data_IF_346980109754
#
_entry.id   IF_346980109754
#
_cell.length_a   1.000
_cell.length_b   1.000
_cell.length_c   1.000
_cell.angle_alpha   90.00
_cell.angle_beta   90.00
_cell.angle_gamma   90.00
#
_symmetry.space_group_name_H-M   'P 1'
#
loop_
_entity.id
_entity.type
_entity.pdbx_description
1 polymer ?
#
# COMPACT_ATOMS: atom_id res chain seq x y z
N UNK A 1 19.05 -8.79 -18.93
CA UNK A 1 18.05 -9.44 -17.81
C UNK A 1 17.29 -10.70 -18.08
N UNK A 2 17.40 -11.27 -17.05
CA UNK A 2 17.09 -12.51 -17.10
C UNK A 2 15.42 -13.01 -17.28
N UNK A 3 15.17 -13.59 -17.72
CA UNK A 3 13.99 -13.80 -18.58
C UNK A 3 13.27 -14.67 -17.53
N UNK A 4 13.68 -15.78 -16.67
CA UNK A 4 13.25 -16.46 -16.19
C UNK A 4 12.75 -15.56 -14.47
N UNK A 5 13.58 -14.69 -13.77
CA UNK A 5 13.19 -13.32 -13.16
C UNK A 5 12.34 -12.71 -13.53
N UNK A 6 12.49 -12.30 -14.65
CA UNK A 6 11.04 -11.51 -15.16
C UNK A 6 9.58 -12.18 -14.96
N UNK A 7 9.84 -13.52 -15.57
CA UNK A 7 8.43 -14.65 -15.53
C UNK A 7 8.15 -14.25 -13.80
N UNK A 8 9.19 -14.77 -13.03
CA UNK A 8 9.35 -14.81 -11.63
C UNK A 8 8.57 -13.62 -10.92
N UNK A 9 8.80 -12.54 -11.73
CA UNK A 9 8.43 -11.19 -11.18
C UNK A 9 6.81 -10.73 -11.88
N UNK A 10 6.77 -11.25 -13.40
CA UNK A 10 5.31 -11.67 -13.41
C UNK A 10 4.06 -11.52 -12.31
N UNK A 11 4.66 -12.76 -12.15
CA UNK A 11 3.72 -13.93 -11.19
C UNK A 11 3.68 -13.25 -10.09
N UNK A 12 4.90 -12.37 -9.06
CA UNK A 12 4.11 -11.27 -7.93
C UNK A 12 3.99 -10.21 -8.31
N UNK A 13 3.70 -9.52 -9.60
CA UNK A 13 2.87 -8.46 -9.80
C UNK A 13 1.26 -9.13 -9.92
N UNK A 14 1.13 -9.96 -10.81
CA UNK A 14 -0.03 -10.48 -10.21
C UNK A 14 -0.65 -10.75 -9.11
N UNK A 15 0.06 -11.32 -8.19
CA UNK A 15 -0.17 -11.29 -6.70
C UNK A 15 -0.88 -9.73 -6.10
N UNK A 16 0.53 -8.90 -6.53
CA UNK A 16 0.30 -7.30 -6.18
C UNK A 16 -1.11 -7.25 -6.70
N UNK A 17 -1.62 -7.54 -8.16
CA UNK A 17 -2.99 -6.77 -8.22
C UNK A 17 -4.07 -7.61 -7.96
N UNK A 18 -3.98 -9.02 -7.55
CA UNK A 18 -5.26 -9.25 -7.05
C UNK A 18 -5.07 -8.84 -5.05
N UNK A 19 -4.32 -8.16 -5.05
CA UNK A 19 -4.40 -7.91 -3.70
C UNK A 19 -5.03 -6.52 -3.30
N UNK A 20 -4.68 -5.97 -4.56
CA UNK A 20 -5.17 -4.14 -4.89
C UNK A 20 -6.75 -4.88 -5.39
N UNK A 21 -7.30 -5.63 -6.27
CA UNK A 21 -8.90 -5.82 -5.80
C UNK A 21 -9.20 -6.40 -5.11
N UNK A 22 -8.27 -6.72 -3.95
CA UNK A 22 -9.12 -7.17 -2.97
C UNK A 22 -9.76 -5.77 -1.94
N UNK A 23 -8.36 -4.91 -2.09
CA UNK A 23 -8.62 -3.52 -1.01
C UNK A 23 -10.08 -3.14 -1.61
N UNK A 24 -9.80 -2.83 -2.81
CA UNK A 24 -10.85 -2.07 -3.48
C UNK A 24 -12.62 -2.94 -3.08
N UNK A 25 -12.86 -4.14 -3.06
CA UNK A 25 -13.93 -4.78 -2.88
C UNK A 25 -14.02 -5.30 -1.58
N UNK A 26 -12.88 -4.95 -0.27
CA UNK A 26 -12.82 -5.61 0.84
C UNK A 26 -13.81 -4.94 1.95
N UNK A 27 -15.43 -5.06 2.21
CA UNK A 27 -15.80 -4.50 3.17
C UNK A 27 -15.81 -4.52 4.84
N UNK A 28 -14.82 -5.36 5.10
CA UNK A 28 -13.97 -5.27 6.62
C UNK A 28 -13.06 -5.34 6.74
N UNK A 29 -12.43 -4.34 7.88
CA UNK A 29 -11.25 -3.77 8.09
C UNK A 29 -10.18 -4.96 8.13
N UNK A 30 -10.79 -6.27 8.71
CA UNK A 30 -9.52 -7.53 8.64
C UNK A 30 -9.36 -8.20 7.24
N UNK A 31 -10.19 -7.43 6.55
CA UNK A 31 -10.01 -8.26 5.21
C UNK A 31 -9.11 -6.93 4.23
N UNK A 32 -9.02 -5.80 4.55
CA UNK A 32 -8.62 -4.64 4.37
C UNK A 32 -6.97 -4.54 4.93
N UNK A 33 -6.64 -5.58 5.99
CA UNK A 33 -5.21 -5.45 6.69
C UNK A 33 -4.66 -6.31 6.13
N UNK A 34 -5.44 -7.42 5.90
CA UNK A 34 -4.98 -8.73 5.59
C UNK A 34 -4.54 -8.38 3.92
N UNK A 35 -5.29 -8.12 2.87
CA UNK A 35 -5.42 -7.60 1.60
C UNK A 35 -4.28 -6.63 1.65
N UNK A 36 -4.15 -5.35 2.01
CA UNK A 36 -2.87 -4.54 2.28
C UNK A 36 -1.28 -5.11 2.98
N UNK A 37 -1.42 -6.19 3.73
CA UNK A 37 -0.41 -7.06 4.31
C UNK A 37 0.27 -7.83 3.27
N UNK A 38 -0.77 -8.29 2.15
CA UNK A 38 -0.40 -9.24 1.26
C UNK A 38 0.12 -8.80 -0.15
N UNK A 39 -0.18 -7.66 -0.23
CA UNK A 39 0.14 -6.10 -1.06
C UNK A 39 1.79 -5.94 -1.28
N UNK A 40 2.06 -5.66 0.20
CA UNK A 40 3.24 -5.22 0.41
C UNK A 40 4.43 -6.32 0.63
N UNK A 41 3.39 -7.94 0.81
CA UNK A 41 4.82 -8.42 0.28
C UNK A 41 5.26 -8.62 -0.40
N UNK A 42 3.70 -9.20 -1.25
CA UNK A 42 3.49 -9.42 -2.90
C UNK A 42 5.32 -8.35 -3.03
N UNK A 43 5.19 -6.71 -2.79
CA UNK A 43 5.76 -5.55 -3.74
C UNK A 43 7.44 -6.33 -3.39
N UNK A 44 7.39 -6.32 -2.27
CA UNK A 44 9.04 -7.22 -1.55
C UNK A 44 9.58 -8.08 -2.71
N UNK A 45 8.59 -9.06 -2.62
CA UNK A 45 8.76 -10.54 -3.58
C UNK A 45 9.30 -10.13 -5.26
N UNK A 46 8.32 -9.40 -5.61
CA UNK A 46 8.30 -8.90 -6.90
C UNK A 46 9.86 -8.14 -7.34
N UNK A 47 10.29 -7.05 -6.27
CA UNK A 47 11.23 -5.89 -6.31
C UNK A 47 12.80 -7.38 -6.16
N UNK A 48 12.91 -7.99 -5.45
CA UNK A 48 13.83 -8.46 -4.91
C UNK A 48 13.67 -9.56 -6.35
N UNK A 49 12.78 -10.26 -6.98
CA UNK A 49 12.72 -11.04 -8.20
C UNK A 49 13.80 -10.61 -9.64
N UNK A 50 13.21 -8.72 -9.46
CA UNK A 50 13.69 -8.36 -10.17
C UNK A 50 15.42 -7.77 -10.07
N UNK A 51 15.77 -7.75 -8.66
CA UNK A 51 16.87 -7.02 -8.57
C UNK A 51 17.81 -8.39 -9.02
N UNK A 52 17.59 -9.90 -8.76
CA UNK A 52 18.37 -10.61 -9.14
C UNK A 52 18.45 -11.26 -10.53
N UNK A 53 17.08 -10.99 -11.33
CA UNK A 53 17.49 -10.93 -12.98
C UNK A 53 17.84 -10.02 -13.37
N UNK A 54 18.29 -8.63 -12.74
CA UNK A 54 18.95 -7.53 -13.10
C UNK A 54 20.67 -7.62 -13.01
N UNK A 55 20.63 -8.32 -12.27
CA UNK A 55 22.73 -9.05 -12.19
C UNK A 55 23.16 -9.48 -13.21
N UNK A 56 22.31 -10.27 -14.45
CA UNK A 56 23.06 -11.05 -15.41
C UNK A 56 23.16 -10.30 -16.27
N UNK A 57 23.09 -8.90 -16.37
CA UNK A 57 23.55 -8.42 -17.59
C UNK A 57 24.08 -6.69 -16.63
N UNK A 58 25.34 -6.07 -17.37
CA UNK A 58 25.82 -4.85 -16.79
C UNK A 58 24.25 -3.74 -17.05
N UNK A 59 24.20 -3.78 -18.28
CA UNK A 59 22.98 -2.95 -18.80
C UNK A 59 21.83 -2.84 -17.69
N UNK A 60 20.98 -4.01 -17.30
CA UNK A 60 19.90 -4.42 -16.59
C UNK A 60 20.44 -4.04 -14.81
N UNK A 61 21.76 -4.12 -14.97
CA UNK A 61 22.27 -4.37 -13.51
C UNK A 61 22.03 -2.52 -13.18
N UNK A 62 22.58 -2.03 -13.80
CA UNK A 62 23.05 -0.40 -14.28
C UNK A 62 21.43 0.36 -13.91
N UNK A 63 20.61 -0.07 -14.77
CA UNK A 63 19.01 -0.14 -14.73
C UNK A 63 18.35 -0.20 -13.66
N UNK A 64 18.35 -1.12 -12.58
CA UNK A 64 18.32 -1.53 -11.39
C UNK A 64 19.14 -0.96 -10.11
N UNK A 65 19.61 -0.32 -10.26
CA UNK A 65 20.93 1.08 -9.58
C UNK A 65 20.02 1.93 -9.90
N UNK A 66 19.41 2.18 -10.69
CA UNK A 66 18.92 3.90 -10.97
C UNK A 66 17.52 3.07 -10.02
N UNK A 67 16.84 2.63 -10.21
CA UNK A 67 15.51 1.48 -9.71
C UNK A 67 15.58 2.16 -8.09
N UNK A 68 16.46 1.52 -7.67
CA UNK A 68 17.00 1.63 -6.10
C UNK A 68 17.39 2.89 -5.57
N UNK A 69 17.56 3.95 -6.42
CA UNK A 69 18.34 5.01 -6.23
C UNK A 69 16.82 5.70 -5.90
N UNK A 70 15.48 5.63 -6.98
CA UNK A 70 14.51 5.82 -7.01
C UNK A 70 13.49 5.88 -6.31
N UNK A 71 13.62 5.08 -5.76
CA UNK A 71 12.88 4.00 -4.20
C UNK A 71 13.64 4.79 -3.09
N UNK A 72 14.80 4.82 -3.23
CA UNK A 72 15.36 5.47 -1.48
C UNK A 72 15.42 7.28 -1.40
N UNK A 73 14.38 8.06 -3.02
CA UNK A 73 13.93 9.02 -2.72
C UNK A 73 12.44 9.21 -2.55
N UNK A 74 11.77 8.56 -3.00
CA UNK A 74 10.29 8.07 -3.62
C UNK A 74 9.60 7.94 -1.96
N UNK A 75 8.89 8.63 -1.29
CA UNK A 75 8.36 8.76 0.12
C UNK A 75 7.64 7.28 0.31
N UNK A 76 7.18 6.86 -0.60
CA UNK A 76 5.47 5.95 -0.96
C UNK A 76 6.43 4.48 -1.12
N UNK A 77 7.50 5.02 -2.06
CA UNK A 77 7.82 3.52 -2.33
C UNK A 77 9.25 3.17 -0.78
N UNK A 78 9.73 3.97 -0.12
CA UNK A 78 10.22 3.95 0.98
C UNK A 78 9.55 3.06 1.95
N UNK A 79 8.50 4.00 2.23
CA UNK A 79 7.08 3.30 3.27
C UNK A 79 7.11 1.74 2.94
N UNK A 80 6.47 1.38 1.51
CA UNK A 80 6.09 0.09 1.36
C UNK A 80 7.40 -0.74 1.15
N UNK A 81 8.63 -0.47 1.44
CA UNK A 81 9.65 -1.30 1.60
C UNK A 81 9.96 -1.61 3.09
N UNK A 82 9.68 -0.44 3.87
CA UNK A 82 9.86 -0.44 5.59
C UNK A 82 8.67 -1.60 6.04
N UNK A 83 7.32 -1.15 5.84
CA UNK A 83 6.48 -2.04 5.85
C UNK A 83 6.58 -3.52 6.01
N UNK A 84 7.10 -3.95 4.75
CA UNK A 84 7.28 -5.03 4.26
C UNK A 84 8.28 -6.10 5.36
N UNK A 85 9.72 -5.28 5.70
CA UNK A 85 10.24 -5.44 6.69
C UNK A 85 9.82 -5.15 8.44
N UNK A 86 8.83 -4.89 8.32
CA UNK A 86 8.01 -4.40 9.28
C UNK A 86 6.91 -6.26 9.84
N UNK A 87 6.51 -6.14 8.78
CA UNK A 87 5.79 -7.35 8.68
C UNK A 87 6.52 -8.81 8.47
N UNK A 88 7.59 -8.79 8.08
CA UNK A 88 8.40 -10.28 7.92
C UNK A 88 9.23 -10.60 9.21
N UNK A 89 9.43 -9.18 9.85
CA UNK A 89 10.64 -9.38 10.95
C UNK A 89 10.43 -8.32 12.26
N UNK A 90 9.06 -7.65 12.14
CA UNK A 90 8.30 -7.17 13.50
C UNK A 90 7.51 -7.77 14.17
N UNK A 91 7.45 -7.34 15.16
CA UNK A 91 6.09 -7.83 16.06
C UNK A 91 4.88 -6.50 16.18
N UNK A 92 5.30 -5.39 15.56
CA UNK A 92 4.42 -4.41 15.35
C UNK A 92 3.40 -4.59 13.73
N UNK A 93 2.20 -4.47 13.82
CA UNK A 93 1.40 -4.76 12.74
C UNK A 93 1.23 -3.26 11.62
N UNK A 94 1.63 -3.17 10.55
CA UNK A 94 2.11 -1.59 10.01
C UNK A 94 0.15 -1.00 9.61
N UNK A 95 -0.25 -1.57 9.79
CA UNK A 95 -1.92 -1.00 10.02
C UNK A 95 -3.01 -1.56 10.98
N UNK A 96 -3.99 -0.78 11.17
CA UNK A 96 -5.42 -0.70 12.17
C UNK A 96 -6.17 -0.46 11.67
N UNK A 97 -7.51 -1.07 12.60
CA UNK A 97 -9.16 -0.02 12.27
C UNK A 97 -8.81 1.41 12.15
N UNK A 98 -9.23 1.92 11.62
CA UNK A 98 -9.28 3.48 11.92
C UNK A 98 -10.76 3.61 13.04
N UNK A 99 -9.74 3.98 14.53
CA UNK A 99 -10.78 4.48 15.01
C UNK A 99 -10.99 6.07 14.82
N UNK A 100 -12.06 5.91 14.59
CA UNK A 100 -13.59 7.58 14.03
C UNK A 100 -13.77 7.43 15.13
N UNK A 101 -13.07 8.73 16.03
CA UNK A 101 -13.83 8.79 17.80
C UNK A 101 -14.60 10.00 17.38
N UNK A 102 -15.40 9.79 17.69
CA UNK A 102 -17.08 10.86 17.59
C UNK A 102 -16.72 11.40 18.65
N UNK A 103 -16.55 12.86 18.68
CA UNK A 103 -17.26 13.87 19.69
C UNK A 103 -18.30 14.19 19.81
N UNK A 104 -19.39 13.77 20.43
CA UNK A 104 -20.78 14.28 20.31
C UNK A 104 -21.22 15.85 21.54
N UNK A 105 -20.78 16.64 21.12
CA UNK A 105 -21.58 18.08 21.86
C UNK A 105 -22.83 18.14 21.47
N UNK A 106 -23.93 17.46 21.82
CA UNK A 106 -25.57 17.99 21.97
C UNK A 106 -26.11 19.17 22.81
N UNK A 107 -25.97 20.47 21.97
CA UNK A 107 -26.67 21.59 22.57
C UNK A 107 -28.44 21.43 23.06
N UNK A 108 -29.14 20.35 23.12
CA UNK A 108 -30.32 20.16 23.28
C UNK A 108 -31.02 19.54 22.38
N UNK A 109 -30.65 18.86 21.18
CA UNK A 109 -31.01 18.13 20.47
C UNK A 109 -30.73 16.88 20.73
N UNK A 110 -32.10 16.34 20.17
CA UNK A 110 -31.96 14.50 20.07
C UNK A 110 -31.26 14.03 18.96
N UNK A 111 -29.84 13.26 19.04
CA UNK A 111 -29.33 12.84 18.56
C UNK A 111 -29.64 10.99 18.75
N UNK A 112 -30.18 10.84 17.59
CA UNK A 112 -30.13 9.03 17.01
C UNK A 112 -28.81 8.46 16.54
N UNK A 113 -28.13 7.51 17.14
CA UNK A 113 -27.23 7.08 16.56
C UNK A 113 -27.78 5.75 16.50
N UNK A 114 -27.91 4.86 15.25
CA UNK A 114 -27.51 4.00 14.93
C UNK A 114 -26.58 2.79 14.51
N UNK A 115 -26.22 1.75 14.47
CA UNK A 115 -25.12 0.91 13.67
C UNK A 115 -25.84 -0.05 12.88
N UNK A 116 -25.50 -0.10 11.84
CA UNK A 116 -26.21 -0.77 10.88
C UNK A 116 -25.43 -2.19 11.04
N UNK A 117 -25.01 -2.88 12.15
CA UNK A 117 -24.13 -4.71 12.32
C UNK A 117 -23.39 -4.53 11.55
N UNK A 118 -23.08 -3.72 10.53
CA UNK A 118 -21.81 -3.77 9.31
C UNK A 118 -20.73 -2.78 9.86
N UNK A 119 -20.47 -2.25 11.27
CA UNK A 119 -19.04 -1.33 11.29
C UNK A 119 -19.92 0.20 11.23
N UNK A 120 -20.62 0.01 10.28
CA UNK A 120 -21.04 1.15 10.01
C UNK A 120 -21.80 1.97 10.98
N UNK A 121 -21.27 3.28 11.23
CA UNK A 121 -22.40 3.93 12.09
C UNK A 121 -23.02 5.43 11.35
N UNK A 122 -24.57 5.51 11.45
CA UNK A 122 -25.83 6.50 11.25
C UNK A 122 -26.16 7.25 12.50
N UNK A 123 -25.61 8.49 12.13
CA UNK A 123 -25.91 9.86 13.03
C UNK A 123 -26.73 10.47 12.22
N UNK A 124 -27.83 10.66 13.12
CA UNK A 124 -29.09 11.71 12.84
C UNK A 124 -29.57 12.46 13.94
N UNK A 125 -29.28 13.41 13.38
CA UNK A 125 -29.43 15.11 13.87
C UNK A 125 -30.50 16.41 13.19
N UNK A 126 -31.05 17.26 14.51
CA UNK A 126 -32.35 17.63 13.21
C UNK A 126 -31.74 18.35 12.02
N UNK A 127 -30.51 18.69 11.54
CA UNK A 127 -30.57 19.30 10.64
C UNK A 127 -29.66 18.41 8.83
N UNK A 128 -29.59 17.12 9.61
CA UNK A 128 -29.00 16.20 8.57
C UNK A 128 -28.44 15.12 8.97
N UNK A 129 -28.77 14.05 7.95
CA UNK A 129 -27.98 12.72 8.08
C UNK A 129 -26.25 12.90 7.65
N UNK A 130 -25.16 12.45 8.75
CA UNK A 130 -24.25 11.83 8.25
C UNK A 130 -24.20 10.46 8.28
N UNK A 131 -23.22 9.84 7.39
CA UNK A 131 -22.76 8.75 7.32
C UNK A 131 -21.37 8.43 7.69
N UNK A 132 -20.83 7.59 8.39
CA UNK A 132 -19.37 7.39 9.21
C UNK A 132 -18.82 6.08 8.78
N UNK A 133 -18.78 5.54 7.33
CA UNK A 133 -17.77 4.25 7.13
C UNK A 133 -16.79 4.24 8.02
N UNK A 134 -17.30 3.10 8.90
CA UNK A 134 -16.55 2.49 9.78
C UNK A 134 -15.00 1.21 9.58
N UNK A 135 -15.33 0.91 7.93
CA UNK A 135 -14.35 0.05 7.20
C UNK A 135 -13.41 0.53 7.09
N UNK A 136 -12.71 1.59 6.83
CA UNK A 136 -11.78 2.28 6.75
C UNK A 136 -10.44 1.98 7.77
N UNK A 137 -8.98 1.43 7.42
CA UNK A 137 -7.91 0.96 8.12
C UNK A 137 -7.10 2.23 7.88
N UNK A 138 -6.31 2.80 8.76
CA UNK A 138 -5.03 3.74 8.84
C UNK A 138 -3.87 3.03 8.71
N UNK A 139 -3.00 3.69 7.78
CA UNK A 139 -1.68 2.74 7.97
C UNK A 139 -0.76 3.68 9.03
N UNK A 140 0.12 3.19 9.81
CA UNK A 140 0.77 3.32 10.90
C UNK A 140 2.21 3.17 10.42
N UNK A 141 3.19 4.96 11.22
CA UNK A 141 4.38 4.78 11.19
C UNK A 141 4.78 3.55 11.21
N UNK A 142 5.91 2.94 10.15
CA UNK A 142 6.58 2.10 10.88
C UNK A 142 7.87 1.75 11.01
N UNK A 143 8.77 1.56 12.22
CA UNK A 143 9.95 1.61 12.95
C UNK A 143 10.81 0.44 12.12
N UNK A 144 11.57 0.93 11.45
CA UNK A 144 12.78 -0.27 11.42
C UNK A 144 13.97 0.36 11.92
N UNK A 145 14.72 -0.32 12.34
CA UNK A 145 16.06 0.20 12.88
C UNK A 145 16.13 1.60 13.55
N UNK A 146 15.29 1.79 14.62
CA UNK A 146 15.37 3.13 15.70
C UNK A 146 14.42 4.04 14.37
N UNK A 147 14.51 4.29 13.37
CA UNK A 147 14.17 5.20 12.48
C UNK A 147 12.53 4.86 12.05
N UNK A 148 11.29 5.57 12.14
CA UNK A 148 10.25 5.95 11.81
C UNK A 148 10.22 6.50 10.67
N UNK A 149 9.45 5.90 9.66
CA UNK A 149 8.66 6.06 8.41
C UNK A 149 7.26 6.22 8.29
N UNK A 150 6.68 7.57 8.15
CA UNK A 150 5.22 7.99 8.92
C UNK A 150 4.55 7.42 7.07
N UNK A 151 3.28 7.37 7.03
CA UNK A 151 2.46 7.40 6.21
C UNK A 151 3.26 8.18 5.00
N UNK A 152 3.52 7.96 3.50
CA UNK A 152 3.64 8.44 2.66
C UNK A 152 2.75 10.10 2.09
N UNK A 153 3.57 10.89 2.08
CA UNK A 153 2.90 12.48 1.87
C UNK A 153 2.81 12.84 -0.28
N UNK A 154 3.47 12.25 -0.46
CA UNK A 154 3.85 12.08 -1.74
C UNK A 154 4.13 11.05 -2.09
N UNK A 155 4.44 11.14 -3.93
CA UNK A 155 4.68 10.04 -4.93
C UNK A 155 5.46 10.66 -6.22
N UNK A 156 6.66 10.40 -6.38
CA UNK A 156 6.95 10.67 -7.91
C UNK A 156 6.91 12.52 -7.44
N UNK A 157 7.53 13.11 -6.51
CA UNK A 157 6.95 14.14 -6.61
C UNK A 157 5.84 15.09 -6.44
N UNK A 158 4.75 13.83 -6.77
CA UNK A 158 3.18 14.83 -6.67
C UNK A 158 3.00 13.96 -5.07
N UNK A 159 1.84 15.40 -4.28
CA UNK A 159 1.56 15.25 -3.34
C UNK A 159 0.35 14.18 -3.88
N UNK A 160 0.43 13.52 -2.16
CA UNK A 160 -0.72 12.01 -2.05
C UNK A 160 -1.97 13.00 -1.40
N UNK A 161 -3.25 13.21 -2.03
CA UNK A 161 -4.01 13.54 -1.33
C UNK A 161 -5.10 12.57 -0.21
N UNK A 162 -5.40 11.40 -1.13
CA UNK A 162 -5.91 10.32 -0.16
C UNK A 162 -4.78 9.17 0.05
N UNK A 163 -4.49 9.14 1.34
CA UNK A 163 -3.73 8.48 2.02
C UNK A 163 -3.84 7.07 2.60
N UNK A 164 -5.59 6.55 1.86
CA UNK A 164 -6.01 4.89 2.22
C UNK A 164 -5.27 3.84 1.50
N UNK A 165 -5.02 2.79 1.88
CA UNK A 165 -4.15 1.87 1.44
C UNK A 165 -4.62 1.82 0.45
N UNK A 166 -6.12 1.62 -0.25
CA UNK A 166 -6.22 1.29 -1.60
C UNK A 166 -5.68 2.07 -2.90
N UNK A 167 -5.12 3.41 -2.63
CA UNK A 167 -5.29 4.73 -3.03
C UNK A 167 -3.31 3.95 -3.28
N UNK A 168 -3.01 4.22 -2.14
CA UNK A 168 -1.64 3.67 -2.16
C UNK A 168 -0.89 2.77 -3.06
N UNK A 169 -1.64 2.07 -2.88
CA UNK A 169 -1.73 0.75 -3.04
C UNK A 169 -1.51 0.50 -5.29
N UNK A 170 -2.69 1.23 -5.58
CA UNK A 170 -2.63 1.94 -6.80
C UNK A 170 -1.70 2.56 -7.71
N UNK A 171 -1.58 3.32 -6.57
CA UNK A 171 0.07 4.57 -7.22
C UNK A 171 1.30 3.29 -6.96
N UNK A 172 1.51 2.73 -6.22
CA UNK A 172 2.69 1.76 -6.25
C UNK A 172 2.26 1.12 -7.23
N UNK A 173 1.44 0.45 -7.82
CA UNK A 173 1.36 -0.36 -9.36
C UNK A 173 1.59 -0.33 -10.18
N UNK A 174 1.30 1.52 -10.04
CA UNK A 174 1.70 2.14 -11.46
C UNK A 174 3.10 2.09 -11.58
N UNK A 175 3.53 2.59 -11.09
CA UNK A 175 4.97 2.50 -10.84
C UNK A 175 5.97 0.86 -11.18
N UNK A 176 5.17 -0.06 -10.33
CA UNK A 176 5.61 -1.38 -10.84
C UNK A 176 5.25 -2.06 -12.08
N UNK A 177 4.52 -1.57 -12.92
CA UNK A 177 3.87 -1.87 -14.07
C UNK A 177 4.72 -0.95 -14.73
N UNK A 178 5.07 0.15 -14.75
CA UNK A 178 6.71 0.83 -15.41
C UNK A 178 8.00 -0.13 -15.39
N UNK A 179 8.33 -0.67 -14.14
CA UNK A 179 9.42 -1.08 -13.87
C UNK A 179 9.27 -2.42 -14.32
N UNK A 180 8.09 -2.88 -14.91
CA UNK A 180 7.67 -4.66 -15.87
C UNK A 180 7.95 -4.57 -17.39
N UNK A 181 7.32 -3.05 -18.00
CA UNK A 181 7.84 -2.38 -19.04
C UNK A 181 9.30 -1.84 -19.87
N UNK A 182 9.99 -1.78 -19.23
CA UNK A 182 11.14 -1.95 -18.68
C UNK A 182 12.31 -2.90 -18.42
N UNK A 183 11.95 -3.92 -17.81
CA UNK A 183 12.90 -4.44 -17.59
C UNK A 183 12.59 -5.77 -19.15
N UNK A 184 11.21 -5.53 -19.59
CA UNK A 184 10.86 -6.58 -21.24
C UNK A 184 11.91 -5.88 -21.87
N UNK A 185 11.80 -4.74 -21.89
CA UNK A 185 12.71 -3.80 -22.99
C UNK A 185 14.20 -4.60 -22.76
N UNK A 186 15.13 -4.72 -21.61
CA UNK A 186 15.77 -5.22 -21.27
C UNK A 186 16.40 -6.85 -21.89
N UNK A 187 15.16 -7.33 -21.62
CA UNK A 187 15.26 -9.12 -22.06
C UNK A 187 15.54 -8.82 -23.60
N UNK A 188 14.77 -8.46 -24.33
CA UNK A 188 14.84 -8.18 -26.25
C UNK A 188 16.20 -7.09 -26.53
N UNK A 189 16.88 -6.56 -25.71
CA UNK A 189 18.29 -6.51 -26.11
C UNK A 189 19.40 -6.88 -25.49
N UNK A 190 19.09 -7.94 -25.03
CA UNK A 190 20.43 -9.20 -24.45
C UNK A 190 19.98 -10.01 -24.64
#
# INVERSE_FOLDING_TARGET
>A
MDERALAKALGKFNRMVTAQQKLENSKSSDDLISAWEDFVIASGSFYAALEQGAKTSPQSNAWFGRVKGDRKKDPLLQYIQQARNAEEHGIEKISKPSNSAIALRSAGDEVHISSNGNGNWEVTYASGNVHFPNDEISLQPVTNRGKSYPPPKEHAGVQITDRRPRELAHLALRYFSTMIEEAKLLVQQG
#
